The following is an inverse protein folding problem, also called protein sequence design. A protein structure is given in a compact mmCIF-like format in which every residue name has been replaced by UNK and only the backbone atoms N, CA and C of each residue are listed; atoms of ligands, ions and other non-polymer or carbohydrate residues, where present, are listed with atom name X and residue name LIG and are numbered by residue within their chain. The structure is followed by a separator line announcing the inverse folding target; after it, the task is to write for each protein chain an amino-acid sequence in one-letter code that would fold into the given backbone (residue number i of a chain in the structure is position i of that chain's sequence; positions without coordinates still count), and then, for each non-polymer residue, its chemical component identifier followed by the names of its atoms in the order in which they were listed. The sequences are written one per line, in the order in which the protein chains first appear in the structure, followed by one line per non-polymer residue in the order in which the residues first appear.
data_IF_370753790578
#
_entry.id   IF_370753790578
#
_cell.length_a   1.000
_cell.length_b   1.000
_cell.length_c   1.000
_cell.angle_alpha   90.00
_cell.angle_beta   90.00
_cell.angle_gamma   90.00
#
_symmetry.space_group_name_H-M   'P 1'
#
loop_
_entity.id
_entity.type
_entity.pdbx_description
1 polymer ?
#
# COMPACT_ATOMS: atom_id res chain seq x y z
N UNK A 1 -5.04 23.98 1.11
CA UNK A 1 -5.77 22.64 2.15
C UNK A 1 -7.10 23.97 2.77
N UNK A 2 -7.71 23.79 3.33
CA UNK A 2 -9.19 24.42 3.64
C UNK A 2 -8.76 24.21 5.26
N UNK A 3 -8.32 24.81 6.33
CA UNK A 3 -8.12 24.42 7.83
C UNK A 3 -9.13 24.52 8.40
N UNK A 4 -9.72 24.11 8.56
CA UNK A 4 -10.91 23.26 9.25
C UNK A 4 -11.89 24.08 10.76
N UNK A 5 -11.78 24.81 10.32
CA UNK A 5 -12.98 26.38 10.90
C UNK A 5 -14.25 26.15 10.37
N UNK A 6 -15.49 25.72 10.70
CA UNK A 6 -16.55 25.53 10.06
C UNK A 6 -16.56 27.39 9.39
N UNK A 7 -16.96 27.32 8.13
CA UNK A 7 -17.45 28.52 7.31
C UNK A 7 -18.38 28.70 6.21
N UNK A 8 -19.18 29.93 6.06
CA UNK A 8 -20.40 29.77 5.11
C UNK A 8 -19.86 30.05 4.48
N UNK A 9 -17.83 30.60 3.82
CA UNK A 9 -17.24 30.62 2.55
C UNK A 9 -16.08 29.93 2.16
N UNK A 10 -15.85 29.14 1.25
CA UNK A 10 -15.02 28.37 0.45
C UNK A 10 -13.76 29.66 -0.13
N UNK A 11 -12.83 30.04 0.14
CA UNK A 11 -11.77 30.98 -0.45
C UNK A 11 -10.63 30.28 -1.08
N UNK A 12 -10.72 30.28 -2.04
CA UNK A 12 -9.65 29.83 -2.91
C UNK A 12 -8.90 30.33 -3.71
N UNK A 13 -7.09 30.60 -3.50
CA UNK A 13 -6.56 31.69 -3.92
C UNK A 13 -5.95 30.25 -5.25
N UNK A 14 -5.98 31.14 -6.68
CA UNK A 14 -5.26 30.58 -7.76
C UNK A 14 -3.91 30.87 -7.85
N UNK A 15 -2.96 30.14 -7.67
CA UNK A 15 -1.52 30.58 -7.79
C UNK A 15 -0.71 30.64 -9.34
N UNK A 16 -1.41 29.79 -10.42
CA UNK A 16 -1.15 29.84 -11.50
C UNK A 16 -1.68 30.68 -12.42
N UNK A 17 -0.94 31.28 -13.57
CA UNK A 17 -1.70 31.66 -14.79
C UNK A 17 -2.90 31.15 -14.77
N UNK A 18 -3.98 31.60 -15.07
CA UNK A 18 -5.11 30.72 -15.93
C UNK A 18 -5.02 30.97 -17.62
N UNK A 19 -5.24 29.88 -18.37
CA UNK A 19 -5.20 30.22 -19.50
C UNK A 19 -6.11 30.61 -20.25
N UNK A 20 -6.14 30.87 -21.49
CA UNK A 20 -7.52 31.93 -22.01
C UNK A 20 -8.11 30.29 -22.99
N UNK A 21 -9.75 30.90 -22.82
CA UNK A 21 -10.64 29.93 -23.44
C UNK A 21 -10.38 28.77 -23.15
N UNK A 22 -10.25 28.51 -21.65
CA UNK A 22 -10.01 27.57 -20.78
C UNK A 22 -11.31 26.99 -19.75
N UNK A 23 -11.94 26.23 -19.63
CA UNK A 23 -12.61 25.24 -19.13
C UNK A 23 -11.69 24.52 -17.65
N UNK A 24 -12.11 25.40 -16.60
CA UNK A 24 -11.59 24.86 -15.39
C UNK A 24 -12.73 24.31 -14.39
N UNK A 25 -12.61 23.40 -13.75
CA UNK A 25 -12.85 22.34 -12.46
C UNK A 25 -12.45 22.82 -11.17
N UNK A 26 -13.14 23.00 -10.03
CA UNK A 26 -12.95 22.62 -8.92
C UNK A 26 -13.65 21.61 -8.40
N UNK A 27 -12.93 19.86 -8.16
CA UNK A 27 -13.76 18.80 -7.98
C UNK A 27 -13.79 19.22 -6.19
N UNK A 28 -14.33 19.54 -5.39
CA UNK A 28 -14.04 19.09 -4.14
C UNK A 28 -14.25 17.56 -3.13
N UNK A 29 -14.61 16.86 -4.07
CA UNK A 29 -14.76 15.33 -3.63
C UNK A 29 -15.57 14.86 -2.95
N UNK A 30 -15.03 14.73 -1.81
CA UNK A 30 -15.94 14.80 0.08
C UNK A 30 -14.98 15.18 0.90
N UNK A 31 -14.62 16.69 0.50
CA UNK A 31 -13.55 17.83 1.42
C UNK A 31 -15.02 18.82 2.01
N UNK A 32 -15.86 18.58 1.49
CA UNK A 32 -16.66 20.09 2.14
C UNK A 32 -17.94 18.60 2.69
N UNK A 33 -17.92 18.89 4.02
CA UNK A 33 -19.20 18.09 4.98
C UNK A 33 -19.49 19.11 5.45
N UNK A 34 -20.88 18.90 6.08
CA UNK A 34 -21.62 19.64 7.07
C UNK A 34 -21.07 19.72 8.63
N UNK A 35 -21.24 20.94 8.94
CA UNK A 35 -20.73 20.97 10.50
C UNK A 35 -21.26 20.24 11.83
N UNK A 36 -22.54 19.84 11.73
CA UNK A 36 -23.00 18.92 12.91
C UNK A 36 -22.62 17.72 12.88
N UNK A 37 -22.55 16.79 11.81
CA UNK A 37 -22.36 15.43 11.81
C UNK A 37 -21.31 14.92 10.75
N UNK A 38 -20.30 15.91 10.18
CA UNK A 38 -19.79 15.72 9.33
C UNK A 38 -19.86 14.95 8.06
N UNK A 39 -20.96 14.71 7.49
CA UNK A 39 -21.47 14.23 6.42
C UNK A 39 -21.12 14.76 4.83
N UNK A 40 -20.20 13.98 4.23
CA UNK A 40 -19.58 14.89 2.59
C UNK A 40 -21.10 14.94 2.50
N UNK A 41 -20.36 16.03 1.54
CA UNK A 41 -21.47 16.82 0.30
C UNK A 41 -20.96 15.83 -0.98
N UNK A 42 -20.90 15.16 -1.61
CA UNK A 42 -20.23 14.26 -1.96
C UNK A 42 -20.06 14.84 -3.75
N UNK A 43 -19.17 14.99 -4.08
CA UNK A 43 -19.32 15.20 -5.89
C UNK A 43 -19.09 16.63 -6.06
N UNK A 44 -19.44 17.91 -5.21
CA UNK A 44 -19.59 19.04 -4.83
C UNK A 44 -18.20 19.28 -6.34
N UNK A 45 -19.24 20.14 -7.06
CA UNK A 45 -17.83 21.05 -8.90
C UNK A 45 -18.50 22.24 -8.76
N UNK A 46 -17.27 23.21 -8.72
CA UNK A 46 -17.37 24.61 -9.02
C UNK A 46 -16.85 24.75 -10.67
N UNK A 47 -17.47 24.91 -11.53
CA UNK A 47 -16.77 25.10 -13.06
C UNK A 47 -17.04 26.19 -13.34
N UNK A 48 -15.93 26.47 -13.32
CA UNK A 48 -15.87 28.17 -14.71
C UNK A 48 -14.89 28.12 -16.08
N UNK A 49 -15.62 28.83 -17.12
CA UNK A 49 -14.74 29.26 -18.24
C UNK A 49 -14.18 31.21 -18.37
N UNK A 50 -12.56 30.46 -19.07
CA UNK A 50 -12.25 32.38 -18.88
C UNK A 50 -12.67 32.57 -20.47
N UNK A 51 -13.25 31.59 -21.19
CA UNK A 51 -14.09 32.32 -22.57
C UNK A 51 -15.25 32.39 -22.39
N UNK A 52 -15.95 32.12 -23.31
CA UNK A 52 -17.08 32.59 -24.05
C UNK A 52 -18.06 30.85 -23.61
N UNK A 53 -17.78 30.01 -23.38
CA UNK A 53 -18.39 28.64 -23.22
C UNK A 53 -17.54 28.14 -22.35
N UNK A 54 -18.69 27.20 -21.74
CA UNK A 54 -18.12 25.93 -20.69
C UNK A 54 -18.12 24.79 -21.91
N UNK A 55 -16.66 23.76 -21.72
CA UNK A 55 -16.90 22.48 -22.16
C UNK A 55 -17.47 21.54 -21.77
N UNK A 56 -18.24 20.71 -22.44
CA UNK A 56 -19.32 19.79 -21.79
C UNK A 56 -19.52 18.62 -22.26
N UNK A 57 -17.96 18.48 -23.23
CA UNK A 57 -17.96 16.74 -23.35
C UNK A 57 -17.38 15.81 -22.44
N UNK A 58 -17.57 14.53 -22.36
CA UNK A 58 -17.66 13.87 -21.04
C UNK A 58 -17.67 12.44 -21.65
N UNK A 59 -16.63 11.56 -21.18
CA UNK A 59 -16.17 10.07 -20.74
C UNK A 59 -16.18 9.51 -19.80
N UNK A 60 -17.25 8.31 -20.05
CA UNK A 60 -17.65 7.76 -18.96
C UNK A 60 -17.21 5.92 -19.14
N UNK A 61 -16.71 5.51 -17.49
CA UNK A 61 -16.41 3.78 -17.51
C UNK A 61 -16.42 3.50 -16.12
N UNK A 62 -16.14 2.45 -16.19
CA UNK A 62 -15.97 1.45 -14.94
C UNK A 62 -14.49 1.03 -14.33
N UNK A 63 -13.99 0.88 -13.13
CA UNK A 63 -13.07 0.63 -12.69
C UNK A 63 -13.01 -0.73 -12.21
N UNK A 64 -12.09 -2.25 -12.32
CA UNK A 64 -12.12 -3.31 -12.16
C UNK A 64 -10.58 -3.41 -11.42
N UNK A 65 -10.73 -4.75 -9.98
CA UNK A 65 -9.39 -4.89 -9.72
C UNK A 65 -8.85 -5.95 -10.52
N UNK A 66 -7.58 -6.55 -10.64
CA UNK A 66 -6.98 -7.51 -11.08
C UNK A 66 -6.95 -8.59 -10.40
N UNK A 67 -6.82 -8.55 -9.03
CA UNK A 67 -7.08 -9.60 -8.20
C UNK A 67 -8.32 -9.61 -7.14
N UNK A 68 -8.99 -8.31 -6.68
CA UNK A 68 -9.96 -8.40 -5.48
C UNK A 68 -11.30 -8.53 -6.39
N UNK A 69 -12.21 -8.82 -6.03
CA UNK A 69 -13.44 -9.01 -6.58
C UNK A 69 -14.16 -7.34 -6.27
N UNK A 70 -13.64 -7.06 -5.32
CA UNK A 70 -14.34 -5.61 -4.91
C UNK A 70 -13.33 -4.92 -5.27
N UNK A 71 -13.48 -3.77 -6.00
CA UNK A 71 -12.00 -2.79 -6.22
C UNK A 71 -12.32 -2.05 -5.31
N UNK A 72 -11.24 -1.17 -5.38
CA UNK A 72 -11.03 0.08 -4.14
C UNK A 72 -12.09 1.07 -4.36
N UNK A 73 -12.01 1.66 -3.43
CA UNK A 73 -12.86 3.04 -3.22
C UNK A 73 -11.99 4.05 -3.51
N UNK A 74 -12.62 5.40 -3.70
CA UNK A 74 -12.06 6.59 -4.26
C UNK A 74 -10.52 6.47 -5.52
N UNK A 75 -10.86 5.64 -6.42
CA UNK A 75 -9.93 5.65 -7.72
C UNK A 75 -9.46 6.80 -8.06
N UNK A 76 -9.12 7.35 -8.21
CA UNK A 76 -8.64 8.71 -9.44
C UNK A 76 -8.70 8.08 -10.56
N UNK A 77 -9.13 9.08 -11.25
CA UNK A 77 -9.59 8.77 -12.91
C UNK A 77 -8.55 9.71 -13.54
N UNK A 78 -7.68 10.10 -14.10
CA UNK A 78 -7.26 11.02 -14.57
C UNK A 78 -6.62 10.81 -16.18
N UNK A 79 -6.91 12.34 -17.03
CA UNK A 79 -6.41 12.47 -18.48
C UNK A 79 -5.10 13.39 -18.70
N UNK A 80 -3.99 12.68 -19.23
CA UNK A 80 -3.45 13.44 -19.65
C UNK A 80 -3.42 13.57 -21.44
N UNK A 81 -2.58 14.42 -21.78
CA UNK A 81 -2.73 15.01 -23.11
C UNK A 81 -1.82 13.75 -23.89
N UNK A 82 -2.62 13.31 -24.67
CA UNK A 82 -1.99 11.85 -25.36
C UNK A 82 -0.08 12.24 -26.13
N UNK A 83 -0.67 13.70 -26.82
CA UNK A 83 0.78 14.17 -27.46
C UNK A 83 2.19 14.33 -26.75
N UNK A 84 2.34 14.50 -25.41
CA UNK A 84 3.01 15.04 -24.48
C UNK A 84 2.92 13.80 -23.62
N UNK A 85 2.41 13.15 -23.70
CA UNK A 85 2.28 11.52 -22.81
C UNK A 85 3.52 10.89 -22.35
N UNK A 86 4.71 10.51 -21.47
CA UNK A 86 5.45 9.37 -21.57
C UNK A 86 5.13 8.84 -20.57
N UNK A 87 5.89 7.93 -20.59
CA UNK A 87 6.10 6.49 -19.06
C UNK A 87 6.07 7.37 -17.73
N UNK A 88 6.81 8.60 -18.07
CA UNK A 88 7.66 9.10 -16.97
C UNK A 88 6.25 10.21 -16.29
N UNK A 89 5.33 10.42 -17.20
CA UNK A 89 4.31 11.26 -16.76
C UNK A 89 3.68 11.24 -15.67
N UNK A 90 3.14 10.29 -15.29
CA UNK A 90 2.37 9.98 -14.28
C UNK A 90 2.49 9.66 -12.70
N UNK A 91 4.54 9.59 -12.63
CA UNK A 91 5.01 9.93 -11.71
C UNK A 91 5.65 11.29 -11.32
N UNK A 92 5.40 12.23 -12.44
CA UNK A 92 6.11 13.50 -12.02
C UNK A 92 5.05 14.70 -12.13
N UNK A 93 4.22 14.72 -13.56
CA UNK A 93 2.84 15.84 -13.53
C UNK A 93 2.11 15.48 -13.08
N UNK A 94 1.12 16.54 -13.15
CA UNK A 94 -0.57 16.44 -12.39
C UNK A 94 -1.24 16.33 -13.76
N UNK A 95 -2.42 15.50 -13.92
CA UNK A 95 -3.19 15.87 -14.98
C UNK A 95 -3.79 16.50 -15.34
N UNK A 96 -4.46 16.90 -16.56
CA UNK A 96 -4.97 17.81 -17.25
C UNK A 96 -7.04 17.66 -16.59
N UNK A 97 -7.47 16.55 -16.32
CA UNK A 97 -8.28 16.60 -16.13
C UNK A 97 -8.38 15.40 -15.00
N UNK A 98 -8.91 15.67 -13.78
CA UNK A 98 -9.23 14.18 -12.53
C UNK A 98 -10.51 14.41 -12.25
N UNK A 99 -11.04 12.77 -11.63
CA UNK A 99 -12.33 12.72 -11.14
C UNK A 99 -12.18 11.36 -10.21
N UNK A 100 -12.90 11.18 -9.29
CA UNK A 100 -12.82 9.77 -8.41
C UNK A 100 -13.99 9.21 -8.26
N UNK A 101 -14.05 7.78 -8.26
CA UNK A 101 -15.42 6.78 -8.29
C UNK A 101 -15.72 7.19 -6.43
N UNK A 102 -16.99 6.70 -6.85
CA UNK A 102 -17.29 7.30 -5.29
C UNK A 102 -16.89 5.39 -4.20
N UNK A 103 -17.28 5.75 -3.09
CA UNK A 103 -17.11 4.94 -2.22
C UNK A 103 -17.67 3.06 -2.59
N UNK A 104 -18.59 3.49 -2.91
CA UNK A 104 -19.33 1.97 -3.38
C UNK A 104 -19.86 2.08 -4.75
N UNK A 105 -19.09 3.09 -5.75
CA UNK A 105 -19.37 2.96 -6.85
C UNK A 105 -18.38 2.26 -8.66
N UNK A 106 -18.33 1.97 -8.88
CA UNK A 106 -17.10 0.88 -9.85
C UNK A 106 -17.28 2.16 -11.09
N UNK A 107 -18.21 3.26 -11.22
CA UNK A 107 -18.34 3.59 -12.26
C UNK A 107 -17.76 5.25 -12.38
N UNK A 108 -17.12 6.13 -12.92
CA UNK A 108 -16.67 7.54 -12.87
C UNK A 108 -16.88 7.84 -14.25
N UNK A 109 -17.12 9.30 -14.29
CA UNK A 109 -17.37 10.17 -15.11
C UNK A 109 -16.96 11.36 -15.22
N UNK A 110 -16.04 11.54 -16.28
CA UNK A 110 -15.16 12.96 -16.70
C UNK A 110 -15.95 13.67 -17.51
N UNK A 111 -15.84 15.03 -16.89
CA UNK A 111 -16.72 16.07 -17.70
C UNK A 111 -16.56 16.99 -17.72
N UNK A 112 -17.20 18.21 -18.58
CA UNK A 112 -16.44 19.22 -18.78
C UNK A 112 -15.11 19.45 -19.79
N UNK A 113 -15.20 18.42 -21.10
CA UNK A 113 -13.57 17.77 -21.55
C UNK A 113 -13.76 18.72 -22.83
N UNK A 114 -12.68 19.39 -23.35
CA UNK A 114 -12.20 19.61 -24.17
C UNK A 114 -12.33 18.81 -25.30
N UNK A 115 -12.45 18.61 -26.68
CA UNK A 115 -12.49 18.12 -27.55
C UNK A 115 -10.88 17.77 -27.58
N UNK A 116 -10.57 16.35 -28.15
CA UNK A 116 -8.71 15.96 -28.09
C UNK A 116 -8.79 14.80 -27.80
N UNK A 117 -7.01 14.24 -28.32
CA UNK A 117 -6.76 13.13 -27.50
C UNK A 117 -6.29 12.75 -26.25
N UNK A 118 -6.81 11.40 -25.78
CA UNK A 118 -5.96 11.73 -24.22
C UNK A 118 -5.62 10.63 -23.90
N UNK A 119 -4.39 10.29 -22.94
CA UNK A 119 -4.15 9.06 -21.81
C UNK A 119 -4.94 9.07 -21.35
N UNK A 120 -5.70 7.92 -20.72
CA UNK A 120 -6.79 7.66 -20.10
C UNK A 120 -6.22 6.74 -18.66
N UNK A 121 -5.91 7.24 -16.67
CA UNK A 121 -5.30 6.75 -16.21
C UNK A 121 -5.83 6.42 -15.03
N UNK A 122 -6.32 5.02 -14.44
CA UNK A 122 -6.51 5.12 -13.21
C UNK A 122 -5.76 4.66 -11.95
N UNK A 123 -5.50 5.35 -10.81
CA UNK A 123 -5.29 5.18 -9.12
C UNK A 123 -5.25 5.34 -8.11
N UNK A 124 -5.14 3.88 -7.67
CA UNK A 124 -5.23 4.07 -6.44
C UNK A 124 -4.37 4.91 -5.57
N UNK A 125 -4.16 5.98 -5.53
CA UNK A 125 -3.25 7.02 -4.59
C UNK A 125 -2.98 6.78 -3.01
N UNK A 126 -2.25 6.39 -2.55
CA UNK A 126 -2.59 6.18 -1.09
C UNK A 126 -2.07 7.51 -0.15
N UNK A 127 -1.13 8.14 -0.94
CA UNK A 127 -0.31 9.36 -0.74
C UNK A 127 -1.25 10.59 -1.14
N UNK A 128 -2.26 10.49 -2.01
CA UNK A 128 -2.96 11.85 -2.28
C UNK A 128 -2.71 12.88 -3.17
N UNK A 129 -1.62 12.81 -3.73
CA UNK A 129 -0.40 13.90 -4.68
C UNK A 129 -0.39 14.01 -5.48
N UNK A 130 -1.49 12.70 -6.38
CA UNK A 130 -1.80 12.25 -7.83
C UNK A 130 -0.91 12.46 -8.74
N UNK A 131 -0.01 10.99 -8.13
CA UNK A 131 2.01 11.37 -8.55
C UNK A 131 2.12 9.26 -8.61
N UNK A 132 2.04 8.68 -9.39
CA UNK A 132 2.19 7.15 -8.98
C UNK A 132 3.56 6.88 -8.10
N UNK A 133 3.06 6.10 -7.22
CA UNK A 133 4.38 5.32 -6.57
C UNK A 133 4.16 3.55 -6.81
N UNK A 134 5.13 3.16 -7.39
CA UNK A 134 4.43 1.36 -7.67
C UNK A 134 4.94 1.50 -6.64
N UNK A 135 5.88 1.21 -5.62
CA UNK A 135 5.58 0.59 -4.33
C UNK A 135 4.22 0.63 -3.11
N UNK A 136 3.83 1.29 -3.40
CA UNK A 136 2.48 1.59 -2.29
C UNK A 136 0.50 1.74 -3.26
N UNK A 137 1.16 2.26 -4.75
CA UNK A 137 -0.03 2.53 -5.57
C UNK A 137 -0.11 1.45 -6.25
N UNK A 138 -1.91 1.35 -6.49
CA UNK A 138 -2.52 0.43 -8.09
C UNK A 138 -2.49 1.35 -9.02
N UNK A 139 -1.88 0.95 -10.33
CA UNK A 139 -2.57 1.87 -11.46
C UNK A 139 -3.44 0.83 -12.37
N UNK A 140 -4.35 1.42 -13.61
CA UNK A 140 -4.66 0.94 -14.12
C UNK A 140 -4.73 1.87 -15.43
N UNK A 141 -4.45 1.39 -16.65
CA UNK A 141 -4.53 2.24 -18.03
C UNK A 141 -5.31 1.60 -19.31
N UNK A 142 -5.32 2.42 -20.15
CA UNK A 142 -5.35 1.83 -21.44
C UNK A 142 -4.25 2.23 -22.47
N UNK A 143 -3.48 0.99 -23.65
CA UNK A 143 -2.51 1.00 -24.23
C UNK A 143 -2.31 2.42 -24.66
N UNK A 144 -4.00 2.38 -25.53
CA UNK A 144 -4.01 3.90 -26.82
C UNK A 144 -4.33 4.75 -26.02
N UNK A 145 -4.59 5.93 -27.14
CA UNK A 145 -5.43 7.10 -26.91
C UNK A 145 -6.68 7.24 -26.91
N UNK A 146 -7.58 7.66 -26.26
CA UNK A 146 -8.89 7.71 -26.51
C UNK A 146 -9.07 8.99 -26.96
N UNK A 147 -9.99 9.42 -28.01
CA UNK A 147 -10.54 10.68 -28.63
C UNK A 147 -11.94 10.66 -28.19
N UNK A 148 -11.79 12.11 -27.77
CA UNK A 148 -13.30 13.02 -27.62
C UNK A 148 -13.60 13.66 -28.37
N UNK A 149 -14.51 13.66 -28.39
CA UNK A 149 -16.20 13.08 -28.19
C UNK A 149 -16.34 11.92 -28.36
N UNK A 150 -16.60 11.05 -27.58
CA UNK A 150 -16.44 9.46 -27.72
C UNK A 150 -18.03 9.07 -27.19
N UNK A 151 -18.71 7.70 -27.38
CA UNK A 151 -19.31 7.49 -26.96
C UNK A 151 -19.17 5.83 -26.08
N UNK A 152 -17.85 5.55 -25.97
CA UNK A 152 -17.48 4.36 -25.61
C UNK A 152 -17.38 4.30 -24.01
N UNK A 153 -17.64 3.22 -23.53
CA UNK A 153 -17.03 3.08 -22.16
C UNK A 153 -16.34 2.03 -21.64
N UNK A 154 -15.34 2.97 -21.03
CA UNK A 154 -13.85 2.69 -20.97
C UNK A 154 -13.86 1.54 -19.46
N UNK A 155 -12.77 0.50 -19.13
CA UNK A 155 -12.67 -0.24 -18.36
C UNK A 155 -11.35 -0.01 -17.98
N UNK A 156 -11.09 0.16 -16.96
CA UNK A 156 -9.90 0.42 -16.63
C UNK A 156 -9.41 -0.96 -15.35
N UNK A 157 -8.68 -1.39 -15.35
CA UNK A 157 -8.32 -2.39 -14.94
C UNK A 157 -6.91 -2.28 -13.53
N UNK A 158 -7.32 -2.05 -12.50
CA UNK A 158 -6.25 -1.86 -11.06
C UNK A 158 -5.33 -3.28 -11.26
N UNK A 159 -4.08 -2.74 -11.41
CA UNK A 159 -3.11 -3.75 -10.76
C UNK A 159 -2.08 -2.97 -9.90
N UNK A 160 -1.25 -3.90 -9.12
CA UNK A 160 0.05 -3.15 -8.31
C UNK A 160 1.28 -3.73 -9.07
N UNK A 161 2.33 -2.79 -9.48
CA UNK A 161 3.59 -3.66 -9.94
C UNK A 161 4.19 -4.42 -8.91
N UNK A 162 5.00 -5.75 -9.25
CA UNK A 162 5.60 -6.32 -8.27
C UNK A 162 6.78 -5.45 -8.01
N UNK A 163 7.33 -5.33 -7.30
CA UNK A 163 8.68 -4.56 -6.48
C UNK A 163 9.47 -5.71 -6.70
N UNK A 164 10.64 -5.47 -7.23
CA UNK A 164 11.99 -6.40 -7.10
C UNK A 164 12.54 -6.78 -5.64
N UNK A 165 12.83 -7.61 -5.76
CA UNK A 165 13.05 -7.83 -3.96
C UNK A 165 14.23 -6.83 -3.67
N UNK A 166 14.27 -6.48 -2.52
CA UNK A 166 15.58 -5.80 -1.88
C UNK A 166 15.48 -6.28 -0.55
N UNK A 167 16.32 -5.98 -0.09
CA UNK A 167 16.89 -6.35 1.73
C UNK A 167 17.44 -4.79 2.20
N UNK A 168 16.86 -4.17 2.94
CA UNK A 168 17.38 -3.45 3.78
C UNK A 168 18.56 -3.98 4.87
N UNK A 169 19.26 -3.19 5.42
CA UNK A 169 20.57 -3.55 6.14
C UNK A 169 19.92 -3.87 7.48
N UNK A 170 20.25 -5.05 8.15
CA UNK A 170 19.88 -5.89 9.17
C UNK A 170 19.98 -5.05 10.40
N UNK A 171 18.96 -4.76 11.47
CA UNK A 171 19.34 -3.98 12.50
C UNK A 171 19.19 -5.28 14.11
N UNK A 172 19.84 -4.74 14.78
CA UNK A 172 19.75 -5.60 16.04
C UNK A 172 19.20 -4.89 16.95
N UNK A 173 17.71 -5.77 17.19
CA UNK A 173 16.42 -5.53 17.66
C UNK A 173 16.48 -6.27 19.74
N UNK A 174 17.90 -7.14 19.65
CA UNK A 174 17.88 -8.06 20.72
C UNK A 174 19.28 -8.36 20.99
N UNK A 175 19.55 -8.73 22.13
CA UNK A 175 21.05 -9.89 22.28
C UNK A 175 21.34 -10.97 21.27
N UNK A 176 20.29 -11.72 20.46
CA UNK A 176 20.52 -12.98 19.80
C UNK A 176 19.27 -12.63 18.71
N UNK A 177 18.79 -11.57 17.96
CA UNK A 177 17.47 -10.90 16.90
C UNK A 177 18.54 -9.85 16.39
N UNK A 178 17.96 -10.15 14.85
CA UNK A 178 18.18 -8.80 14.06
C UNK A 178 16.92 -9.13 13.35
N UNK A 179 16.46 -7.41 12.78
CA UNK A 179 15.71 -7.35 12.14
C UNK A 179 15.77 -6.83 10.92
N UNK A 180 15.65 -7.98 9.73
CA UNK A 180 15.72 -7.49 8.62
C UNK A 180 14.33 -7.27 7.28
N UNK A 181 14.27 -5.59 7.36
CA UNK A 181 13.62 -5.46 6.17
C UNK A 181 13.90 -5.74 5.29
N UNK A 182 12.35 -5.84 4.10
CA UNK A 182 12.61 -6.03 2.52
C UNK A 182 11.31 -5.67 1.93
N UNK A 183 11.39 -5.31 0.45
CA UNK A 183 10.33 -5.07 -0.42
C UNK A 183 10.48 -6.18 -1.19
N UNK A 184 9.16 -6.13 -2.19
CA UNK A 184 9.23 -7.54 -3.17
C UNK A 184 9.11 -9.16 -2.33
N UNK A 185 8.92 -10.09 -3.00
CA UNK A 185 8.43 -11.38 -2.82
C UNK A 185 9.48 -12.41 -2.09
N UNK A 186 9.25 -12.51 -0.55
CA UNK A 186 10.53 -13.13 -0.05
C UNK A 186 10.50 -14.59 0.03
N UNK A 187 9.65 -15.14 -0.40
CA UNK A 187 8.68 -16.70 -0.50
C UNK A 187 10.47 -17.26 -1.46
N UNK A 188 11.40 -17.12 -1.82
CA UNK A 188 12.61 -17.67 -2.54
C UNK A 188 14.05 -17.01 -1.85
N UNK A 189 13.76 -16.46 -0.51
CA UNK A 189 14.62 -15.88 -0.01
C UNK A 189 15.63 -16.62 1.14
N UNK A 190 16.90 -17.40 0.42
CA UNK A 190 17.92 -17.76 1.67
C UNK A 190 18.71 -16.64 1.88
N UNK A 191 18.64 -16.56 3.56
CA UNK A 191 19.78 -15.73 3.91
C UNK A 191 20.60 -16.76 4.83
N UNK A 192 21.50 -16.43 5.44
CA UNK A 192 22.56 -17.09 5.94
C UNK A 192 23.18 -16.32 7.15
N UNK A 193 23.64 -16.73 7.79
CA UNK A 193 24.90 -16.10 8.91
C UNK A 193 26.19 -16.44 9.12
N UNK A 194 27.33 -15.75 9.25
CA UNK A 194 28.67 -16.16 9.55
C UNK A 194 29.17 -15.16 9.90
N UNK A 195 30.03 -15.55 10.82
CA UNK A 195 31.36 -14.19 11.55
C UNK A 195 32.76 -15.09 11.10
N UNK A 196 33.36 -14.52 10.60
CA UNK A 196 34.43 -14.67 9.56
C UNK A 196 34.29 -15.84 8.89
N UNK A 197 35.25 -17.25 8.52
CA UNK A 197 35.03 -18.35 7.70
C UNK A 197 34.10 -18.72 8.40
N UNK A 198 33.12 -19.27 9.61
CA UNK A 198 32.54 -20.32 10.34
C UNK A 198 30.72 -19.49 10.36
N UNK A 199 30.13 -20.38 9.54
CA UNK A 199 28.39 -20.34 9.60
C UNK A 199 27.88 -20.11 11.19
N UNK A 200 26.89 -19.26 10.63
CA UNK A 200 26.57 -19.52 12.46
C UNK A 200 25.19 -19.99 12.12
N UNK A 201 24.47 -20.74 12.81
CA UNK A 201 23.21 -21.02 12.90
C UNK A 201 21.80 -20.02 13.06
N UNK A 202 21.15 -19.62 12.09
CA UNK A 202 19.90 -18.92 12.53
C UNK A 202 18.90 -19.44 12.29
N UNK A 203 17.59 -18.75 12.97
CA UNK A 203 16.06 -19.40 12.50
C UNK A 203 15.54 -17.94 12.37
N UNK A 204 14.57 -18.09 11.43
CA UNK A 204 13.98 -16.79 10.61
C UNK A 204 12.47 -17.18 10.84
N UNK A 205 11.58 -16.41 11.62
CA UNK A 205 10.81 -15.90 12.19
C UNK A 205 10.15 -14.75 10.83
N UNK A 206 9.16 -15.03 9.95
CA UNK A 206 8.41 -14.11 9.51
C UNK A 206 7.52 -12.91 10.34
N UNK A 207 7.46 -11.86 10.20
CA UNK A 207 7.10 -10.73 11.29
C UNK A 207 6.15 -9.48 9.90
N UNK A 208 5.21 -9.49 9.92
CA UNK A 208 4.22 -8.80 8.89
C UNK A 208 4.69 -7.13 10.19
N UNK A 209 5.36 -6.23 9.16
CA UNK A 209 5.00 -5.25 9.42
C UNK A 209 3.75 -4.39 8.84
N UNK A 210 3.64 -3.22 10.12
CA UNK A 210 1.97 -2.38 9.20
C UNK A 210 2.53 -1.60 7.77
N UNK A 211 3.55 -1.41 7.56
CA UNK A 211 4.27 -0.56 6.38
C UNK A 211 5.76 -1.32 5.83
N UNK A 212 5.88 -2.29 6.46
CA UNK A 212 7.18 -2.96 5.28
C UNK A 212 6.95 -4.71 6.13
N UNK A 213 7.25 -4.99 4.55
CA UNK A 213 7.45 -6.85 4.85
C UNK A 213 8.82 -6.26 5.68
N UNK A 214 9.16 -7.51 6.69
CA UNK A 214 9.84 -7.90 7.53
C UNK A 214 10.10 -9.50 8.24
N UNK A 215 11.38 -10.15 8.46
CA UNK A 215 11.90 -11.20 9.12
C UNK A 215 12.38 -10.49 10.35
N UNK A 216 12.69 -11.61 11.20
CA UNK A 216 13.23 -11.67 12.51
C UNK A 216 14.72 -12.37 12.61
N UNK A 217 15.73 -12.21 12.33
CA UNK A 217 16.54 -13.59 12.12
C UNK A 217 17.54 -13.59 13.35
N UNK A 218 16.71 -14.95 14.51
CA UNK A 218 17.30 -15.39 15.54
C UNK A 218 18.94 -15.93 15.56
N UNK A 219 19.65 -15.62 16.06
CA UNK A 219 21.20 -16.52 16.26
C UNK A 219 21.35 -16.81 17.64
N UNK A 220 22.38 -17.96 17.81
CA UNK A 220 22.50 -18.79 19.44
C UNK A 220 23.56 -17.20 20.22
N UNK A 221 23.30 -17.42 21.11
CA UNK A 221 23.79 -16.09 22.07
C UNK A 221 25.22 -16.76 22.07
N UNK A 222 26.33 -16.24 21.51
CA UNK A 222 27.82 -16.11 21.05
C UNK A 222 27.98 -14.90 21.36
N UNK A 223 29.67 -14.97 21.78
CA UNK A 223 30.17 -13.70 22.30
C UNK A 223 30.84 -13.19 20.65
N UNK A 224 30.15 -12.54 19.97
CA UNK A 224 30.38 -11.75 18.91
C UNK A 224 30.44 -10.33 18.55
N UNK A 225 31.47 -9.92 18.06
CA UNK A 225 30.80 -7.98 17.63
C UNK A 225 30.29 -8.10 16.34
N UNK A 226 30.45 -8.73 15.73
CA UNK A 226 29.20 -8.82 14.10
C UNK A 226 28.80 -9.90 13.96
N UNK A 227 28.16 -9.75 12.74
CA UNK A 227 27.42 -10.89 12.01
C UNK A 227 26.87 -10.30 10.51
N UNK A 228 27.69 -11.49 9.60
CA UNK A 228 27.60 -11.09 8.15
C UNK A 228 26.48 -12.02 7.95
N UNK A 229 25.50 -11.00 7.56
CA UNK A 229 24.15 -11.99 6.93
C UNK A 229 24.16 -11.53 5.30
N UNK A 230 24.31 -12.82 4.74
CA UNK A 230 23.86 -12.58 3.29
C UNK A 230 22.50 -13.40 2.47
N UNK A 231 22.02 -12.37 2.31
CA UNK A 231 20.97 -12.60 1.36
C UNK A 231 20.52 -12.48 0.05
N UNK A 232 20.09 -13.94 -0.22
CA UNK A 232 19.80 -13.70 -1.56
C UNK A 232 18.40 -14.31 -2.29
N UNK A 233 18.04 -13.92 -3.52
CA UNK A 233 16.49 -14.15 -3.97
C UNK A 233 17.16 -13.88 -5.05
N UNK A 234 16.68 -14.93 -6.09
CA UNK A 234 16.70 -15.12 -7.81
C UNK A 234 18.40 -14.35 -8.00
N UNK A 235 18.16 -13.01 -8.61
CA UNK A 235 19.54 -12.49 -9.13
C UNK A 235 19.69 -11.67 -7.82
N UNK A 236 18.94 -11.89 -7.19
CA UNK A 236 19.69 -10.43 -5.82
C UNK A 236 20.39 -11.36 -4.73
N UNK A 237 21.71 -11.03 -4.71
CA UNK A 237 22.41 -11.27 -4.19
C UNK A 237 23.04 -9.89 -3.17
N UNK A 238 22.99 -10.09 -1.61
CA UNK A 238 23.91 -8.42 -1.21
C UNK A 238 24.28 -9.34 0.37
N UNK A 239 25.71 -8.73 0.96
CA UNK A 239 25.69 -9.11 2.18
C UNK A 239 25.84 -7.96 3.09
N UNK A 240 25.69 -8.26 3.85
CA UNK A 240 25.14 -6.85 5.13
C UNK A 240 26.33 -7.69 6.40
N UNK A 241 26.64 -6.39 7.02
CA UNK A 241 27.52 -6.58 8.05
C UNK A 241 27.01 -5.70 9.62
N UNK A 242 26.36 -6.74 10.31
CA UNK A 242 25.68 -5.84 11.12
C UNK A 242 26.21 -6.16 12.68
N UNK A 243 27.41 -4.45 13.21
CA UNK A 243 27.51 -4.67 14.12
C UNK A 243 26.59 -5.25 15.67
N UNK A 244 27.34 -6.02 16.71
CA UNK A 244 26.44 -6.37 17.80
C UNK A 244 26.64 -5.98 18.87
N UNK A 245 25.83 -5.35 19.58
CA UNK A 245 26.03 -4.64 21.10
C UNK A 245 25.81 -5.46 22.16
N UNK A 246 26.25 -5.05 23.34
CA UNK A 246 25.23 -6.09 24.17
C UNK A 246 24.54 -5.00 24.79
N UNK A 247 23.26 -5.45 24.82
CA UNK A 247 22.00 -4.86 25.03
C UNK A 247 21.70 -4.84 26.53
N UNK A 248 21.41 -3.92 27.30
CA UNK A 248 20.91 -4.49 28.60
C UNK A 248 19.18 -5.04 28.92
N UNK A 249 18.83 -5.32 27.98
CA UNK A 249 17.68 -5.96 28.15
C UNK A 249 18.16 -7.14 27.75
N UNK A 250 17.64 -8.34 28.20
CA UNK A 250 18.02 -10.03 27.68
C UNK A 250 16.36 -10.58 26.79
N UNK A 251 16.40 -11.03 26.23
CA UNK A 251 15.35 -11.92 25.54
C UNK A 251 14.66 -12.87 26.32
N UNK A 252 13.30 -12.62 26.94
CA UNK A 252 12.48 -13.83 27.60
C UNK A 252 11.56 -14.28 26.20
N UNK A 253 11.32 -15.55 26.71
CA UNK A 253 9.76 -16.12 26.08
C UNK A 253 8.90 -16.02 26.42
N UNK A 254 8.11 -15.28 26.13
CA UNK A 254 6.67 -14.93 26.19
C UNK A 254 5.92 -15.72 25.37
N UNK A 255 4.68 -16.67 26.12
CA UNK A 255 3.54 -17.32 24.75
C UNK A 255 2.75 -16.63 25.21
N UNK A 256 1.52 -16.10 24.12
CA UNK A 256 0.66 -15.36 24.10
C UNK A 256 -0.96 -16.88 23.71
N UNK A 257 -1.66 -17.20 24.08
CA UNK A 257 -2.65 -17.76 23.04
C UNK A 257 -3.59 -16.88 22.14
N UNK A 258 -3.36 -17.04 21.00
CA UNK A 258 -4.12 -15.99 19.82
C UNK A 258 -5.29 -16.51 19.36
N UNK A 259 -5.95 -17.94 19.89
CA UNK A 259 -7.25 -18.06 19.92
C UNK A 259 -8.52 -17.43 20.24
N UNK A 260 -8.03 -16.64 21.57
CA UNK A 260 -9.06 -16.11 22.42
C UNK A 260 -9.32 -17.40 23.25
N UNK A 261 -10.45 -17.03 24.08
CA UNK A 261 -11.61 -17.78 24.77
C UNK A 261 -12.14 -19.07 24.56
N UNK A 262 -12.50 -19.12 23.06
CA UNK A 262 -13.20 -19.96 22.67
C UNK A 262 -12.58 -20.07 21.30
N UNK A 263 -12.63 -21.59 21.00
CA UNK A 263 -11.74 -22.47 19.45
C UNK A 263 -13.45 -22.98 19.32
N UNK A 264 -13.40 -22.97 17.86
CA UNK A 264 -14.60 -23.11 17.10
C UNK A 264 -13.94 -24.67 16.81
N UNK A 265 -14.84 -25.49 16.41
CA UNK A 265 -14.63 -27.08 15.79
C UNK A 265 -13.18 -27.24 15.16
N UNK A 266 -13.77 -26.34 13.86
CA UNK A 266 -12.38 -26.25 12.84
C UNK A 266 -11.42 -25.28 12.43
N UNK A 267 -11.53 -24.66 13.87
CA UNK A 267 -10.15 -23.74 13.93
C UNK A 267 -8.81 -24.38 14.73
N UNK A 268 -7.97 -23.90 13.99
CA UNK A 268 -6.92 -24.55 15.03
C UNK A 268 -6.30 -23.72 16.43
N UNK A 269 -5.84 -24.76 17.35
CA UNK A 269 -4.91 -23.47 18.27
C UNK A 269 -4.20 -23.22 18.12
N UNK A 270 -4.36 -21.47 18.55
CA UNK A 270 -2.79 -21.23 17.97
C UNK A 270 -2.20 -20.32 19.25
N UNK A 271 -0.76 -20.77 19.43
CA UNK A 271 0.27 -20.13 20.06
C UNK A 271 1.52 -19.14 19.05
N UNK A 272 1.73 -17.89 19.91
CA UNK A 272 2.45 -17.11 19.70
C UNK A 272 3.48 -16.65 20.17
N UNK A 273 4.82 -17.19 20.20
CA UNK A 273 5.86 -16.70 21.31
C UNK A 273 6.72 -15.40 20.47
N UNK A 274 7.54 -15.26 21.12
CA UNK A 274 8.21 -13.45 21.00
C UNK A 274 9.98 -14.65 20.94
N UNK A 275 9.88 -15.88 21.02
CA UNK A 275 11.15 -16.29 20.27
C UNK A 275 11.01 -17.57 19.76
N UNK A 276 11.51 -18.05 18.97
CA UNK A 276 11.54 -19.42 18.72
C UNK A 276 11.25 -20.72 19.26
N UNK A 277 10.53 -21.64 19.28
CA UNK A 277 10.23 -22.58 19.45
C UNK A 277 11.10 -23.19 19.16
N UNK A 278 11.70 -23.89 20.02
CA UNK A 278 12.85 -25.56 19.18
C UNK A 278 12.48 -26.97 19.57
N UNK A 279 11.64 -26.84 20.31
CA UNK A 279 11.26 -28.30 20.88
C UNK A 279 9.45 -28.07 21.50
N UNK A 280 8.84 -28.64 21.45
CA UNK A 280 7.03 -29.24 21.55
C UNK A 280 6.99 -30.68 22.04
N UNK A 281 6.83 -30.74 23.24
CA UNK A 281 6.43 -32.07 23.76
C UNK A 281 5.01 -32.28 23.91
N UNK A 282 4.26 -33.01 22.96
CA UNK A 282 2.68 -32.97 22.54
C UNK A 282 2.60 -33.75 23.42
N UNK A 283 3.16 -34.89 24.63
CA UNK A 283 2.92 -35.90 25.33
C UNK A 283 1.79 -35.06 26.55
N UNK A 284 2.49 -33.99 26.42
CA UNK A 284 2.03 -33.05 28.15
C UNK A 284 0.92 -32.03 27.45
N UNK A 285 0.60 -31.77 26.21
CA UNK A 285 -0.77 -31.26 25.55
C UNK A 285 -1.98 -31.94 26.12
N UNK A 286 -2.31 -31.64 26.94
CA UNK A 286 -3.85 -32.28 27.47
C UNK A 286 -4.89 -31.76 26.99
N UNK A 287 -5.94 -31.78 26.84
CA UNK A 287 -7.41 -31.27 26.51
C UNK A 287 -8.25 -31.99 27.72
N UNK A 288 -9.07 -31.09 28.55
CA UNK A 288 -9.44 -31.40 29.41
C UNK A 288 -11.01 -30.80 29.68
N UNK A 289 -12.44 -32.00 30.18
CA UNK A 289 -13.55 -31.37 29.39
C UNK A 289 -13.70 -30.59 31.28
N UNK A 290 -14.40 -30.02 31.01
CA UNK A 290 -15.27 -28.93 32.11
C UNK A 290 -15.12 -30.03 33.75
N UNK A 291 -15.50 -31.18 33.02
CA UNK A 291 -15.29 -32.32 34.62
C UNK A 291 -14.18 -32.60 34.92
N UNK A 292 -13.31 -31.89 34.28
CA UNK A 292 -12.20 -32.66 33.93
C UNK A 292 -11.58 -34.04 33.63
N UNK A 293 -12.28 -34.09 33.12
CA UNK A 293 -11.83 -35.41 31.95
C UNK A 293 -10.80 -35.38 31.03
N UNK A 294 -10.37 -36.06 30.75
CA UNK A 294 -9.29 -35.94 29.64
C UNK A 294 -9.50 -36.37 28.28
N UNK A 295 -9.90 -35.56 27.06
CA UNK A 295 -10.44 -35.98 25.82
C UNK A 295 -8.86 -36.26 25.03
N UNK A 296 -8.84 -37.42 24.62
CA UNK A 296 -7.90 -38.23 23.84
C UNK A 296 -8.05 -37.12 22.43
#
# INVERSE_FOLDING_TARGET
VPQGSASKYISIKILDTLQENTTYSFNFGQSITDNNEGNPYSQFKYVFSTGNYVDSLTVVGKVKDAYEQKPDSFVSIMLYDAQTFTDSTVYKETPLYITNTLDSLKVFSLENLKEGSYKIVAMKDKAGNNKYNPATDKIGFIDYPITVPTSDMFELELFQEKQPFKADKPTQESNNKLFLGYEGDFRNTKVTASYGNTEVPIKIGKFPSKDKDSVQIFYPNVKIDSLQISVTNGTYSKKFVSKLKTLKEADSLDIENKTGSILAFRDAFVLKSTTPITAIDESKIVLRSKDSTTVK
#
